data_IF_441174574994
#
_entry.id   IF_441174574994
#
_cell.length_a   1.000
_cell.length_b   1.000
_cell.length_c   1.000
_cell.angle_alpha   90.00
_cell.angle_beta   90.00
_cell.angle_gamma   90.00
#
_symmetry.space_group_name_H-M   'P 1'
#
loop_
_entity.id
_entity.type
_entity.pdbx_description
1 polymer ?
#
# COMPACT_ATOMS: atom_id res chain seq x y z
N UNK A 1 -25.87 3.34 21.49
CA UNK A 1 -25.26 1.89 20.71
C UNK A 1 -24.20 1.08 21.08
N UNK A 2 -24.27 -0.15 21.56
CA UNK A 2 -23.46 -0.86 22.26
C UNK A 2 -22.37 -1.12 20.89
N UNK A 3 -20.69 -1.05 21.98
CA UNK A 3 -19.55 -0.82 21.28
C UNK A 3 -19.32 -2.10 20.72
N UNK A 4 -19.02 -2.22 19.57
CA UNK A 4 -18.46 -3.41 19.06
C UNK A 4 -17.61 -4.10 20.20
N UNK A 5 -17.63 -6.18 19.93
CA UNK A 5 -16.49 -6.57 20.41
C UNK A 5 -15.44 -6.42 19.30
N UNK A 6 -14.38 -6.60 20.29
CA UNK A 6 -13.26 -7.11 19.40
C UNK A 6 -13.32 -8.17 18.24
N UNK A 7 -13.87 -9.26 18.37
CA UNK A 7 -13.96 -10.35 17.22
C UNK A 7 -15.00 -9.41 16.17
N UNK A 8 -16.28 -8.75 16.59
CA UNK A 8 -16.95 -7.61 15.45
C UNK A 8 -15.74 -6.62 14.46
N UNK A 9 -14.89 -6.29 15.33
CA UNK A 9 -13.89 -5.09 14.49
C UNK A 9 -13.47 -6.43 13.63
N UNK A 10 -12.52 -7.28 14.12
CA UNK A 10 -11.67 -8.34 13.45
C UNK A 10 -12.23 -8.14 11.97
N UNK A 11 -13.50 -9.01 12.43
CA UNK A 11 -14.18 -9.28 10.93
C UNK A 11 -14.60 -8.28 10.31
N UNK A 12 -14.86 -6.95 10.27
CA UNK A 12 -15.44 -6.02 9.73
C UNK A 12 -13.56 -5.53 9.01
N UNK A 13 -13.12 -5.64 9.64
CA UNK A 13 -11.57 -5.01 9.05
C UNK A 13 -11.14 -5.85 7.82
N UNK A 14 -11.45 -7.10 8.18
CA UNK A 14 -10.92 -8.42 7.14
C UNK A 14 -12.13 -8.22 5.98
N UNK A 15 -13.14 -7.90 5.84
CA UNK A 15 -14.02 -7.62 4.91
C UNK A 15 -13.73 -6.79 4.71
N UNK A 16 -12.96 -5.43 4.90
CA UNK A 16 -12.69 -4.25 4.56
C UNK A 16 -11.31 -4.86 3.79
N UNK A 17 -10.57 -5.58 4.00
CA UNK A 17 -9.12 -5.30 3.10
C UNK A 17 -9.44 -6.29 2.01
N UNK A 18 -10.10 -7.17 2.13
CA UNK A 18 -10.66 -7.79 0.98
C UNK A 18 -11.84 -7.69 0.40
N UNK A 19 -12.39 -6.34 0.63
CA UNK A 19 -13.09 -5.42 -0.52
C UNK A 19 -13.11 -5.25 -1.83
N UNK A 20 -13.65 -4.93 -2.29
CA UNK A 20 -13.91 -4.08 -4.19
C UNK A 20 -12.80 -2.75 -3.18
N UNK A 21 -13.25 -2.07 -1.84
CA UNK A 21 -13.16 -0.57 -2.20
C UNK A 21 -11.64 -0.64 -1.54
N UNK A 22 -11.09 -1.77 -1.25
CA UNK A 22 -9.89 -1.15 -0.84
C UNK A 22 -8.90 -2.40 -1.49
N UNK A 23 -9.29 -3.59 -1.89
CA UNK A 23 -8.21 -4.35 -2.13
C UNK A 23 -7.27 -3.63 -3.93
N UNK A 24 -8.15 -3.83 -4.67
CA UNK A 24 -7.62 -3.11 -5.73
C UNK A 24 -6.44 -1.93 -5.70
N UNK A 25 -6.54 -0.92 -4.74
CA UNK A 25 -6.56 0.15 -4.39
C UNK A 25 -5.02 -0.10 -3.32
N UNK A 26 -4.92 -0.80 -2.35
CA UNK A 26 -3.99 -1.29 -1.38
C UNK A 26 -2.89 -1.91 -2.24
N UNK A 27 -1.79 -0.74 -2.44
CA UNK A 27 -0.83 -1.75 -3.36
C UNK A 27 -0.13 -2.87 -2.64
N UNK A 28 0.26 -2.81 -1.36
CA UNK A 28 0.60 -4.43 -0.53
C UNK A 28 -0.06 -5.07 -0.20
N UNK A 29 -1.30 -5.25 -0.14
CA UNK A 29 -2.22 -6.59 0.05
C UNK A 29 -2.70 -6.64 -1.36
N UNK A 30 -2.41 -6.04 -2.22
CA UNK A 30 -2.64 -6.73 -3.78
C UNK A 30 -1.45 -7.16 -4.47
N UNK A 31 -0.51 -6.86 -3.95
CA UNK A 31 0.74 -7.60 -4.20
C UNK A 31 1.14 -8.73 -3.28
N UNK A 32 0.76 -8.75 -2.29
CA UNK A 32 0.92 -9.89 -1.44
C UNK A 32 -0.37 -10.99 -2.10
N UNK A 33 -1.64 -10.70 -2.40
CA UNK A 33 -2.38 -11.52 -3.25
C UNK A 33 -2.45 -12.39 -4.97
N UNK A 34 -1.70 -10.88 -5.06
CA UNK A 34 -1.21 -11.47 -6.77
C UNK A 34 -0.22 -12.20 -7.18
N UNK A 35 0.85 -12.15 -6.05
CA UNK A 35 2.18 -13.26 -6.13
C UNK A 35 1.65 -14.32 -5.16
N UNK A 36 0.77 -14.49 -4.23
CA UNK A 36 0.61 -15.80 -3.78
C UNK A 36 0.05 -16.98 -4.64
N UNK A 37 -0.18 -17.84 -4.48
CA UNK A 37 -0.53 -19.67 -5.11
C UNK A 37 -1.87 -19.12 -4.91
N UNK A 38 -2.53 -19.49 -5.60
CA UNK A 38 -3.81 -19.26 -5.98
C UNK A 38 -4.88 -18.26 -4.85
N UNK A 39 -4.02 -17.08 -4.98
CA UNK A 39 -4.55 -16.17 -4.03
C UNK A 39 -4.26 -16.17 -2.36
N UNK A 40 -3.74 -17.24 -2.10
CA UNK A 40 -4.00 -17.29 -0.50
C UNK A 40 -2.91 -16.62 0.41
N UNK A 41 -3.07 -16.05 1.45
CA UNK A 41 -1.68 -15.14 1.99
C UNK A 41 -1.87 -15.74 3.44
N UNK A 42 -0.79 -15.99 3.90
CA UNK A 42 -0.93 -16.44 5.34
C UNK A 42 -1.78 -15.38 6.55
N UNK A 43 -2.40 -15.69 7.17
CA UNK A 43 -3.21 -14.81 8.16
C UNK A 43 -2.24 -14.35 8.99
N UNK A 44 -1.54 -14.72 9.22
CA UNK A 44 -0.35 -14.39 10.13
C UNK A 44 0.12 -12.86 9.55
N UNK A 45 0.45 -13.00 8.57
CA UNK A 45 1.09 -11.54 7.92
C UNK A 45 -0.40 -10.78 7.68
N UNK A 46 -1.28 -10.94 7.32
CA UNK A 46 -2.84 -9.48 7.10
C UNK A 46 -2.87 -9.56 9.34
N UNK A 47 -3.00 -10.53 10.09
CA UNK A 47 -3.05 -10.40 11.06
C UNK A 47 -1.96 -9.28 11.78
N UNK A 48 -0.73 -9.64 11.34
CA UNK A 48 0.22 -8.17 11.53
C UNK A 48 -0.07 -7.05 11.16
N UNK A 49 -0.99 -6.76 10.62
CA UNK A 49 -1.54 -5.34 10.23
C UNK A 49 -1.72 -4.49 11.43
N UNK A 50 -1.30 -3.40 11.21
CA UNK A 50 -1.11 -2.03 12.62
C UNK A 50 -2.69 -1.95 12.82
N UNK A 51 -3.96 -1.92 12.43
CA UNK A 51 -5.25 -2.05 12.91
C UNK A 51 -5.66 -3.34 13.10
N UNK A 52 -5.45 -4.19 12.91
CA UNK A 52 -5.75 -5.86 13.82
C UNK A 52 -4.54 -5.90 14.95
N UNK A 53 -3.37 -5.30 15.11
CA UNK A 53 -2.77 -5.75 16.07
C UNK A 53 -2.78 -4.35 17.10
N UNK A 54 -3.54 -3.41 16.68
CA UNK A 54 -4.56 -2.79 18.34
C UNK A 54 -5.77 -3.29 18.74
N UNK A 55 -6.12 -4.36 18.16
CA UNK A 55 -7.18 -5.01 18.68
C UNK A 55 -6.37 -6.11 18.92
N UNK A 56 -6.14 -6.69 18.64
CA UNK A 56 -5.12 -8.43 19.30
C UNK A 56 -3.86 -8.42 18.64
N UNK A 57 -3.16 -8.99 19.37
CA UNK A 57 -1.42 -9.38 18.94
C UNK A 57 -1.89 -11.14 18.81
N UNK A 58 -2.70 -12.05 19.11
CA UNK A 58 -3.21 -13.27 19.11
C UNK A 58 -3.50 -13.94 18.23
N UNK A 59 -3.13 -14.63 17.30
CA UNK A 59 -3.51 -15.27 15.87
C UNK A 59 -4.75 -16.56 16.18
N UNK A 60 -5.05 -17.12 17.56
CA UNK A 60 -6.11 -17.72 17.64
C UNK A 60 -6.93 -17.17 17.89
N UNK A 61 -7.56 -15.56 18.60
CA UNK A 61 -8.16 -14.78 19.06
C UNK A 61 -8.52 -14.48 17.41
N UNK A 62 -7.82 -14.03 16.48
CA UNK A 62 -8.09 -13.72 15.52
C UNK A 62 -9.00 -14.43 14.62
N UNK A 63 -8.40 -15.49 14.44
CA UNK A 63 -9.09 -17.16 13.35
C UNK A 63 -10.47 -17.36 14.29
N UNK A 64 -10.40 -17.67 15.42
CA UNK A 64 -11.89 -17.44 15.89
C UNK A 64 -12.96 -16.44 15.81
N UNK A 65 -12.74 -15.29 15.98
CA UNK A 65 -12.91 -13.95 15.19
C UNK A 65 -13.88 -14.33 14.13
N UNK A 66 -12.91 -14.83 12.65
CA UNK A 66 -13.32 -14.62 11.56
C UNK A 66 -14.11 -16.13 11.27
N UNK A 67 -13.54 -17.52 12.40
CA UNK A 67 -14.64 -18.69 11.91
C UNK A 67 -16.39 -18.72 12.80
N UNK A 68 -16.35 -17.24 13.68
CA UNK A 68 -17.74 -17.46 14.02
C UNK A 68 -18.76 -16.97 12.97
N UNK A 69 -18.38 -16.18 12.06
CA UNK A 69 -19.32 -16.26 10.90
C UNK A 69 -18.78 -16.00 9.42
N UNK A 70 -19.32 -16.70 8.68
CA UNK A 70 -18.83 -16.59 7.16
C UNK A 70 -19.08 -15.10 6.69
N UNK A 71 -18.09 -14.73 5.61
CA UNK A 71 -17.71 -13.61 4.66
C UNK A 71 -18.22 -14.25 3.47
N UNK A 72 -18.64 -13.28 3.07
CA UNK A 72 -18.74 -13.39 1.40
C UNK A 72 -17.72 -12.45 0.98
N UNK A 73 -17.03 -12.03 1.50
CA UNK A 73 -15.88 -11.72 0.51
C UNK A 73 -14.45 -12.38 0.84
N UNK A 74 -14.13 -13.34 1.60
CA UNK A 74 -12.96 -13.85 2.19
C UNK A 74 -13.46 -15.42 2.25
N UNK A 75 -12.82 -16.08 2.10
CA UNK A 75 -12.38 -17.64 3.08
C UNK A 75 -11.31 -17.70 3.59
N UNK A 76 -10.74 -18.95 4.58
CA UNK A 76 -9.95 -19.60 5.46
C UNK A 76 -9.53 -20.43 4.80
N UNK A 77 -8.98 -21.36 4.80
CA UNK A 77 -8.07 -22.64 4.53
C UNK A 77 -8.63 -23.57 5.84
N UNK A 78 -8.89 -24.91 5.69
CA UNK A 78 -9.52 -25.68 6.52
C UNK A 78 -8.31 -25.69 7.43
N UNK A 79 -7.01 -25.32 7.71
CA UNK A 79 -6.06 -25.31 8.54
C UNK A 79 -6.40 -24.03 9.35
N UNK A 80 -6.91 -23.10 8.89
CA UNK A 80 -6.77 -21.93 9.33
C UNK A 80 -5.54 -21.37 9.45
N UNK A 81 -5.01 -21.65 8.68
CA UNK A 81 -3.55 -20.74 8.04
C UNK A 81 -3.58 -19.96 7.11
N UNK A 82 -4.00 -20.16 6.19
CA UNK A 82 -4.02 -19.17 5.25
C UNK A 82 -5.48 -18.01 5.14
N UNK A 83 -5.71 -17.24 4.49
CA UNK A 83 -6.83 -16.45 4.00
C UNK A 83 -6.86 -16.08 2.46
N UNK A 84 -7.91 -15.70 1.53
CA UNK A 84 -7.56 -15.26 0.20
C UNK A 84 -9.49 -14.60 -0.16
N UNK A 85 -8.93 -13.53 -0.86
CA UNK A 85 -10.27 -13.32 -1.76
C UNK A 85 -11.21 -14.38 -2.10
N UNK A 86 -12.31 -14.64 -2.02
CA UNK A 86 -13.25 -15.14 -2.43
C UNK A 86 -14.35 -14.27 -3.91
N UNK A 87 -13.60 -14.74 -4.92
CA UNK A 87 -14.03 -13.97 -6.26
C UNK A 87 -13.14 -13.11 -6.75
N UNK A 88 -13.56 -12.38 -7.68
CA UNK A 88 -12.73 -11.55 -8.36
C UNK A 88 -12.74 -10.08 -8.17
N UNK A 89 -12.29 -9.30 -8.09
CA UNK A 89 -12.36 -8.20 -7.41
C UNK A 89 -12.86 -7.14 -9.01
N UNK A 90 -14.33 -6.15 -8.54
CA UNK A 90 -14.55 -5.23 -8.99
C UNK A 90 -14.29 -4.23 -9.30
N UNK A 91 -13.88 -3.20 -9.96
CA UNK A 91 -13.98 -2.26 -10.41
C UNK A 91 -15.07 -0.86 -10.21
N UNK A 92 -15.25 -0.13 -9.15
CA UNK A 92 -16.23 0.43 -8.45
C UNK A 92 -16.09 1.98 -8.99
N UNK A 93 -17.49 2.66 -8.65
CA UNK A 93 -17.12 3.91 -9.25
C UNK A 93 -17.12 4.72 -7.83
N UNK A 94 -15.94 4.94 -7.01
CA UNK A 94 -15.37 5.29 -6.04
C UNK A 94 -15.80 6.78 -6.15
N UNK A 95 -16.00 7.52 -7.50
CA UNK A 95 -16.07 9.04 -7.46
C UNK A 95 -17.44 9.49 -6.96
N UNK A 96 -18.01 8.86 -8.05
CA UNK A 96 -19.45 9.30 -7.77
C UNK A 96 -20.56 8.70 -6.30
N UNK A 97 -19.96 7.56 -5.76
CA UNK A 97 -20.44 7.15 -4.26
C UNK A 97 -19.50 7.68 -3.59
N UNK A 98 -18.76 9.22 -3.29
CA UNK A 98 -18.02 9.50 -2.52
C UNK A 98 -18.38 10.99 -2.37
N UNK A 99 -18.21 11.58 -0.82
CA UNK A 99 -18.11 12.79 -0.46
C UNK A 99 -16.74 13.59 -0.27
N UNK A 100 -16.54 14.59 -0.39
CA UNK A 100 -15.49 15.25 -0.05
C UNK A 100 -15.61 15.93 1.19
N UNK A 101 -14.66 15.65 2.57
CA UNK A 101 -15.08 16.14 3.61
C UNK A 101 -13.92 17.20 4.14
N UNK A 102 -13.66 18.66 4.46
CA UNK A 102 -12.99 19.40 5.26
C UNK A 102 -13.47 19.54 6.67
N UNK A 103 -12.58 19.62 7.34
CA UNK A 103 -12.41 20.42 9.01
C UNK A 103 -12.49 19.27 9.80
N UNK A 104 -11.70 18.30 10.18
CA UNK A 104 -11.43 17.30 10.53
C UNK A 104 -10.21 17.70 11.41
N UNK A 105 -10.62 17.03 12.98
CA UNK A 105 -9.51 17.23 13.98
C UNK A 105 -7.94 17.25 12.95
N UNK A 106 -7.17 18.00 12.90
CA UNK A 106 -5.62 17.95 12.75
C UNK A 106 -4.97 16.80 13.49
N UNK A 107 -4.13 16.15 13.51
CA UNK A 107 -3.27 15.10 14.11
C UNK A 107 -2.00 15.47 14.08
N UNK A 108 -1.53 15.67 14.99
CA UNK A 108 -0.09 16.72 14.99
C UNK A 108 0.88 15.14 14.47
N UNK A 109 1.50 15.68 13.55
CA UNK A 109 2.62 14.58 13.07
C UNK A 109 3.76 14.68 13.64
N UNK A 110 4.13 15.42 14.67
CA UNK A 110 5.10 14.98 16.02
C UNK A 110 4.24 14.24 17.13
N UNK A 111 2.75 14.22 17.54
CA UNK A 111 2.39 13.45 18.44
C UNK A 111 3.01 12.42 18.52
N UNK A 112 3.03 11.83 20.25
CA UNK A 112 3.01 10.51 20.45
C UNK A 112 2.13 9.61 19.44
N UNK A 113 2.32 8.56 18.61
CA UNK A 113 1.87 7.58 17.97
C UNK A 113 1.11 8.21 16.58
N UNK A 114 1.78 9.23 16.39
CA UNK A 114 0.44 9.89 14.91
C UNK A 114 -0.38 8.81 14.42
N UNK A 115 0.14 8.03 14.04
CA UNK A 115 -0.41 6.89 13.39
C UNK A 115 -2.11 6.19 14.02
N UNK A 116 -1.64 6.11 15.22
CA UNK A 116 -2.94 5.00 15.58
C UNK A 116 -3.71 6.47 16.44
N UNK A 117 -3.29 7.43 16.86
CA UNK A 117 -4.55 8.42 16.71
C UNK A 117 -5.36 8.62 15.30
N UNK A 118 -4.58 8.18 14.09
CA UNK A 118 -4.97 8.82 12.81
C UNK A 118 -6.37 7.42 12.47
N UNK A 119 -5.73 6.42 12.72
CA UNK A 119 -6.73 4.99 12.94
C UNK A 119 -8.09 5.20 14.09
N UNK A 120 -7.37 5.81 14.99
CA UNK A 120 -9.19 6.12 15.91
C UNK A 120 -10.08 7.31 15.52
N UNK A 121 -9.10 8.44 14.57
CA UNK A 121 -10.00 9.59 14.15
C UNK A 121 -10.44 8.59 12.83
N UNK A 122 -10.03 7.84 12.21
CA UNK A 122 -11.15 7.33 11.26
C UNK A 122 -11.55 6.65 11.76
N UNK A 123 -11.93 5.58 12.95
CA UNK A 123 -12.70 4.99 13.15
C UNK A 123 -14.24 5.73 13.88
N UNK A 124 -14.08 6.84 14.53
CA UNK A 124 -14.69 7.65 14.92
C UNK A 124 -15.41 8.44 13.64
N UNK A 125 -14.42 8.84 12.86
CA UNK A 125 -15.47 9.07 10.98
C UNK A 125 -16.42 8.07 10.41
N UNK A 126 -16.20 7.01 10.21
CA UNK A 126 -16.76 5.66 10.17
C UNK A 126 -17.92 5.49 11.16
N UNK A 127 -18.00 5.81 12.30
CA UNK A 127 -18.96 5.92 13.30
C UNK A 127 -20.16 6.75 13.06
N UNK A 128 -19.30 7.96 12.75
CA UNK A 128 -20.59 8.96 12.77
C UNK A 128 -21.24 9.16 11.33
N UNK A 129 -20.39 8.66 10.38
CA UNK A 129 -21.03 8.64 8.81
C UNK A 129 -21.82 7.40 8.89
N UNK A 130 -22.10 6.19 9.45
CA UNK A 130 -22.69 4.79 9.33
C UNK A 130 -24.23 5.33 10.70
N UNK A 131 -24.15 6.32 10.74
CA UNK A 131 -25.39 6.54 11.57
C UNK A 131 -26.26 6.99 11.20
N UNK A 132 -25.38 7.35 9.82
CA UNK A 132 -26.25 8.57 8.21
C UNK A 132 -26.28 7.89 7.24
N UNK A 133 -25.66 6.43 6.55
CA UNK A 133 -25.20 5.75 5.41
C UNK A 133 -24.08 4.64 5.61
N UNK A 134 -24.64 4.00 4.85
CA UNK A 134 -23.33 2.43 5.19
C UNK A 134 -22.21 2.92 4.41
N UNK A 135 -21.28 3.30 5.31
CA UNK A 135 -19.86 3.66 4.98
C UNK A 135 -18.88 2.26 4.37
N UNK A 136 -18.51 2.46 3.09
CA UNK A 136 -17.79 1.40 2.56
C UNK A 136 -15.98 1.62 2.92
N UNK A 137 -15.86 2.97 2.68
CA UNK A 137 -14.37 3.53 2.92
C UNK A 137 -14.09 4.60 3.07
N UNK A 138 -13.49 5.63 4.12
CA UNK A 138 -12.70 6.54 4.66
C UNK A 138 -11.42 6.88 4.27
N UNK A 139 -10.74 7.55 3.35
CA UNK A 139 -9.37 7.92 2.78
C UNK A 139 -9.29 9.14 3.60
N UNK A 140 -8.06 9.13 4.51
CA UNK A 140 -7.84 10.31 4.84
C UNK A 140 -6.63 10.93 3.87
N UNK A 141 -6.79 12.45 3.76
CA UNK A 141 -5.75 12.91 2.43
C UNK A 141 -4.86 13.37 3.58
N UNK A 142 -3.40 12.85 3.49
CA UNK A 142 -2.25 13.33 3.65
C UNK A 142 -0.72 13.91 2.67
N UNK A 143 -0.18 14.91 3.62
CA UNK A 143 0.69 14.87 2.96
C UNK A 143 1.89 14.38 3.06
N UNK A 144 3.13 13.49 2.71
CA UNK A 144 3.57 12.69 2.97
C UNK A 144 2.85 11.85 4.64
N UNK A 145 3.34 12.26 5.56
CA UNK A 145 3.08 11.75 7.35
C UNK A 145 1.76 12.54 7.39
N UNK A 146 1.59 14.01 7.38
CA UNK A 146 1.38 15.01 7.85
C UNK A 146 -0.59 14.96 7.11
N UNK A 147 -1.35 14.33 8.37
CA UNK A 147 -3.08 14.57 7.68
C UNK A 147 -3.55 16.26 7.51
N UNK A 148 -4.41 16.26 6.30
CA UNK A 148 -4.55 18.00 6.12
C UNK A 148 -5.96 18.19 6.66
N UNK A 149 -6.59 17.43 7.33
CA UNK A 149 -7.82 17.87 8.03
C UNK A 149 -9.10 17.49 7.01
N UNK A 150 -8.61 16.47 5.76
CA UNK A 150 -9.54 16.04 4.48
C UNK A 150 -9.54 14.96 4.92
N UNK A 151 -10.84 14.42 4.47
CA UNK A 151 -11.30 12.60 3.84
C UNK A 151 -11.73 12.72 2.59
N UNK A 152 -11.93 11.60 1.89
CA UNK A 152 -12.67 11.04 1.14
C UNK A 152 -13.54 9.93 1.97
N UNK A 153 -15.20 10.13 1.78
CA UNK A 153 -15.92 9.08 2.65
C UNK A 153 -16.98 8.46 1.60
N UNK A 154 -16.28 7.26 1.35
CA UNK A 154 -16.93 6.63 0.19
C UNK A 154 -18.28 5.87 0.66
N UNK A 155 -19.54 5.45 -0.22
CA UNK A 155 -21.18 5.34 0.61
C UNK A 155 -21.25 3.98 -0.65
N UNK A 156 -22.28 3.14 -0.31
CA UNK A 156 -22.47 2.02 -0.63
C UNK A 156 -23.32 2.45 -2.19
N UNK A 157 -24.04 3.19 -2.12
CA UNK A 157 -24.21 3.72 -3.70
C UNK A 157 -23.97 5.69 -3.66
N UNK A 158 -24.21 6.28 -4.83
CA UNK A 158 -24.36 7.49 -5.68
C UNK A 158 -25.34 8.40 -4.50
N UNK A 159 -26.56 7.43 -4.30
CA UNK A 159 -27.87 8.45 -3.81
C UNK A 159 -27.42 8.86 -2.24
N UNK A 160 -27.08 7.95 -1.60
CA UNK A 160 -26.38 7.88 -0.19
C UNK A 160 -25.30 9.20 -0.27
N UNK A 161 -24.27 8.79 -1.09
CA UNK A 161 -23.22 10.34 -1.18
C UNK A 161 -24.10 11.66 -1.73
N UNK A 162 -24.97 11.53 -2.19
CA UNK A 162 -25.33 12.80 -2.44
C UNK A 162 -26.31 13.38 -1.14
N UNK A 163 -27.24 12.29 -0.73
CA UNK A 163 -28.20 12.81 0.57
C UNK A 163 -27.02 13.35 1.23
N UNK A 164 -25.99 12.89 1.72
CA UNK A 164 -24.95 13.39 2.39
C UNK A 164 -24.29 14.73 2.20
N UNK A 165 -24.64 14.82 1.03
CA UNK A 165 -23.86 16.03 0.47
C UNK A 165 -24.80 17.29 0.45
N UNK A 166 -25.78 16.79 0.67
CA UNK A 166 -27.03 17.95 0.82
C UNK A 166 -27.06 18.70 2.23
N UNK A 167 -26.10 17.73 3.54
CA UNK A 167 -26.09 18.18 4.49
C UNK A 167 -25.18 19.79 4.58
N UNK A 168 -23.97 19.73 3.11
CA UNK A 168 -23.22 20.68 3.24
C UNK A 168 -22.35 21.25 4.84
N UNK A 169 -22.76 21.38 5.97
CA UNK A 169 -21.98 21.53 6.95
C UNK A 169 -22.84 20.05 8.34
N UNK A 170 -21.32 20.08 9.26
CA UNK A 170 -21.99 19.02 9.96
C UNK A 170 -21.06 18.99 11.38
N UNK A 171 -21.46 19.30 12.50
CA UNK A 171 -20.49 19.07 13.54
C UNK A 171 -20.13 17.75 13.61
N UNK A 172 -18.52 18.16 14.35
CA UNK A 172 -17.96 16.28 14.42
C UNK A 172 -16.84 17.12 15.69
N UNK A 173 -17.01 16.61 16.68
CA UNK A 173 -15.44 16.05 17.89
C UNK A 173 -15.31 17.88 18.05
N UNK A 174 -16.72 18.93 17.81
CA UNK A 174 -16.49 20.37 18.19
C UNK A 174 -15.87 21.04 17.34
N UNK A 175 -15.84 20.95 15.59
CA UNK A 175 -15.41 20.98 14.27
C UNK A 175 -16.56 21.20 13.37
N UNK A 176 -16.69 21.98 13.00
CA UNK A 176 -17.50 21.91 11.90
C UNK A 176 -16.83 21.85 10.49
N UNK A 177 -17.50 20.55 10.08
CA UNK A 177 -17.17 20.21 8.73
C UNK A 177 -17.90 20.50 7.64
N UNK A 178 -16.86 21.35 6.38
CA UNK A 178 -17.84 21.11 5.34
C UNK A 178 -17.81 19.90 4.40
N UNK A 179 -19.11 19.92 3.65
CA UNK A 179 -18.95 18.32 2.86
C UNK A 179 -19.51 18.74 1.88
N UNK A 180 -18.51 18.24 0.78
CA UNK A 180 -18.90 18.45 -0.64
C UNK A 180 -19.06 17.26 -1.68
N UNK A 181 -20.19 17.06 -2.46
CA UNK A 181 -20.44 15.78 -3.48
C UNK A 181 -18.66 15.99 -4.12
N UNK A 182 -18.39 14.88 -4.37
CA UNK A 182 -16.96 14.36 -4.85
C UNK A 182 -16.98 14.80 -6.05
N UNK A 183 -17.67 14.16 -6.94
CA UNK A 183 -17.39 14.97 -8.63
C UNK A 183 -17.29 16.60 -8.93
N UNK A 184 -18.88 17.19 -7.95
CA UNK A 184 -18.94 18.55 -8.00
C UNK A 184 -17.62 18.83 -7.31
N UNK A 185 -16.89 18.62 -5.75
CA UNK A 185 -15.61 19.14 -5.82
C UNK A 185 -14.40 18.71 -6.73
N UNK A 186 -14.31 17.82 -7.39
CA UNK A 186 -13.70 17.47 -8.85
C UNK A 186 -13.76 18.89 -9.95
N UNK A 187 -14.87 18.79 -9.93
CA UNK A 187 -15.13 20.00 -11.22
C UNK A 187 -14.63 21.47 -10.46
N UNK A 188 -15.16 21.86 -9.63
CA UNK A 188 -14.89 23.13 -9.19
C UNK A 188 -12.87 22.92 -8.95
N UNK A 189 -12.47 21.96 -8.43
CA UNK A 189 -11.20 22.31 -8.46
C UNK A 189 -10.39 22.51 -9.93
N UNK A 190 -11.04 21.35 -10.99
CA UNK A 190 -10.49 21.21 -12.25
C UNK A 190 -10.45 22.63 -12.89
N UNK A 191 -11.90 23.57 -12.41
CA UNK A 191 -11.57 25.11 -13.01
C UNK A 191 -10.83 26.11 -12.02
N UNK A 192 -10.77 25.75 -10.68
CA UNK A 192 -9.35 26.28 -10.17
C UNK A 192 -8.19 26.41 -10.59
N UNK A 193 -7.60 25.35 -11.39
CA UNK A 193 -6.03 24.86 -11.41
C UNK A 193 -6.26 24.89 -13.41
N UNK A 194 -7.45 25.13 -14.00
CA UNK A 194 -7.58 25.32 -15.15
C UNK A 194 -6.28 26.21 -16.13
N UNK A 195 -5.89 27.28 -15.31
CA UNK A 195 -4.77 27.88 -15.87
C UNK A 195 -3.39 27.89 -15.02
N UNK A 196 -3.40 27.14 -13.82
CA UNK A 196 -2.02 26.99 -13.36
C UNK A 196 -1.15 25.99 -13.89
N UNK A 197 -0.02 25.77 -13.86
CA UNK A 197 0.97 25.07 -13.62
C UNK A 197 0.73 23.72 -13.51
N UNK A 198 0.86 22.46 -14.09
CA UNK A 198 0.70 20.89 -13.51
C UNK A 198 1.60 20.89 -12.94
N UNK A 199 1.10 20.32 -11.42
CA UNK A 199 1.85 19.92 -10.40
C UNK A 199 2.29 18.49 -10.79
N UNK A 200 3.07 17.64 -10.75
CA UNK A 200 3.58 15.98 -10.40
C UNK A 200 3.46 15.77 -9.46
N UNK A 201 2.03 14.82 -9.48
CA UNK A 201 2.15 14.14 -8.50
C UNK A 201 1.56 12.89 -8.62
N UNK A 202 2.24 11.38 -7.66
CA UNK A 202 2.38 10.41 -8.44
C UNK A 202 1.48 10.07 -8.20
N UNK A 203 0.84 9.58 -8.95
CA UNK A 203 -0.50 8.18 -9.13
C UNK A 203 -0.69 7.19 -7.98
N UNK A 204 -1.49 7.33 -7.20
CA UNK A 204 -1.77 6.63 -6.66
C UNK A 204 -1.97 5.27 -7.23
N UNK A 205 -1.72 3.84 -6.49
CA UNK A 205 -1.68 2.73 -6.83
C UNK A 205 -3.15 2.22 -7.16
N UNK A 206 -3.79 1.54 -8.33
CA UNK A 206 -5.23 0.69 -8.96
C UNK A 206 -4.29 -0.27 -9.74
N UNK A 207 -4.88 -1.35 -9.11
CA UNK A 207 -4.91 -2.61 -10.04
C UNK A 207 -5.74 -2.87 -11.30
N UNK A 208 -6.50 -1.93 -11.93
CA UNK A 208 -7.31 -1.83 -12.98
C UNK A 208 -6.29 -0.55 -14.00
N UNK A 209 -5.47 -0.58 -13.62
CA UNK A 209 -4.99 0.23 -14.29
C UNK A 209 -3.31 -0.24 -14.71
N UNK A 210 -2.98 -0.02 -15.94
CA UNK A 210 -1.36 -0.40 -16.41
C UNK A 210 -0.45 0.28 -15.63
N UNK A 211 -0.06 -0.79 -15.62
CA UNK A 211 1.65 -0.10 -14.12
C UNK A 211 2.37 -0.76 -15.51
N UNK A 212 2.92 0.95 -15.55
CA UNK A 212 3.96 1.50 -17.02
C UNK A 212 5.18 1.47 -15.98
N UNK A 213 6.00 0.25 -16.35
CA UNK A 213 7.16 0.10 -15.42
C UNK A 213 8.21 0.68 -15.88
N UNK A 214 8.03 1.76 -16.96
CA UNK A 214 8.91 2.67 -17.73
C UNK A 214 9.03 3.98 -17.02
N UNK A 215 8.50 4.00 -15.42
CA UNK A 215 8.98 5.03 -15.22
C UNK A 215 10.37 4.74 -13.81
N UNK A 216 11.20 4.06 -14.59
CA UNK A 216 12.31 3.91 -13.66
C UNK A 216 13.45 4.27 -14.21
N UNK A 217 13.45 4.37 -16.20
CA UNK A 217 14.45 4.88 -17.14
C UNK A 217 14.83 6.38 -17.36
N UNK A 218 13.54 7.22 -16.57
CA UNK A 218 13.87 8.51 -17.15
C UNK A 218 14.68 9.74 -15.85
N UNK A 219 15.46 9.02 -14.90
CA UNK A 219 16.25 9.05 -13.85
C UNK A 219 17.85 9.77 -14.07
N UNK A 220 18.02 9.33 -15.50
CA UNK A 220 19.59 9.27 -15.71
C UNK A 220 20.00 10.24 -16.88
N UNK A 221 19.05 10.86 -17.47
CA UNK A 221 19.56 11.42 -18.86
C UNK A 221 19.17 13.24 -18.90
N UNK A 222 18.41 13.16 -17.87
CA UNK A 222 18.03 15.11 -18.00
C UNK A 222 19.03 16.24 -17.49
N UNK A 223 20.24 15.99 -16.71
CA UNK A 223 21.41 16.70 -16.19
C UNK A 223 22.95 16.49 -17.05
N UNK A 224 22.85 16.77 -18.46
CA UNK A 224 23.42 17.42 -19.48
C UNK A 224 23.11 17.71 -19.99
N UNK A 225 23.03 19.37 -20.12
CA UNK A 225 23.10 20.69 -20.64
C UNK A 225 23.82 21.91 -20.14
N UNK A 226 25.13 22.15 -20.74
CA UNK A 226 25.77 23.38 -21.28
C UNK A 226 26.48 23.52 -20.03
N UNK A 227 28.19 23.37 -20.05
CA UNK A 227 28.97 24.50 -19.84
C UNK A 227 30.68 23.56 -19.68
N UNK A 228 31.38 23.82 -20.66
CA UNK A 228 32.17 24.55 -21.20
C UNK A 228 33.41 23.81 -22.68
N UNK A 229 33.61 24.68 -23.56
CA UNK A 229 34.60 24.51 -24.61
C UNK A 229 36.03 24.66 -23.67
N UNK A 230 36.45 24.08 -23.97
CA UNK A 230 38.47 23.69 -24.07
C UNK A 230 39.44 22.66 -24.56
N UNK A 231 39.81 22.24 -25.74
CA UNK A 231 40.68 21.88 -26.56
C UNK A 231 41.53 20.91 -25.64
N UNK A 232 42.14 19.86 -26.26
CA UNK A 232 42.90 19.25 -27.06
C UNK A 232 43.21 18.06 -27.06
N UNK A 233 42.78 17.36 -28.47
CA UNK A 233 44.04 16.83 -29.40
C UNK A 233 44.70 15.42 -29.20
N UNK A 234 44.11 14.64 -30.51
CA UNK A 234 44.99 13.57 -30.84
C UNK A 234 45.63 12.27 -30.64
N UNK A 235 45.08 11.64 -30.98
CA UNK A 235 45.78 9.98 -31.76
C UNK A 235 45.62 8.86 -30.57
N UNK A 236 45.02 7.28 -30.45
CA UNK A 236 45.52 6.72 -31.72
C UNK A 236 45.04 5.22 -31.45
N UNK A 237 44.66 4.92 -33.00
CA UNK A 237 44.38 3.30 -33.59
C UNK A 237 43.51 2.43 -32.73
N UNK A 238 42.43 2.07 -33.02
CA UNK A 238 42.50 0.72 -34.02
C UNK A 238 43.20 -0.25 -33.43
N UNK A 239 42.38 -1.44 -33.40
CA UNK A 239 42.10 -2.35 -33.96
C UNK A 239 41.11 -3.82 -33.47
N UNK A 240 40.10 -4.43 -34.22
CA UNK A 240 39.89 -5.71 -34.46
C UNK A 240 40.33 -7.12 -33.41
N UNK A 241 40.00 -7.65 -32.95
CA UNK A 241 38.72 -9.10 -33.31
C UNK A 241 40.10 -10.54 -33.55
N UNK A 242 39.31 -11.23 -33.17
CA UNK A 242 38.88 -12.38 -32.85
C UNK A 242 39.72 -13.52 -32.30
N UNK A 243 39.22 -14.49 -31.59
CA UNK A 243 39.58 -15.66 -31.56
C UNK A 243 40.86 -16.56 -30.83
N UNK A 244 40.60 -17.14 -29.12
CA UNK A 244 40.43 -18.73 -29.47
C UNK A 244 42.01 -19.50 -29.82
N UNK A 245 41.70 -20.48 -29.07
CA UNK A 245 43.12 -21.32 -28.92
C UNK A 245 44.59 -21.32 -28.88
N UNK A 246 44.85 -21.63 -27.75
CA UNK A 246 45.62 -22.90 -27.26
C UNK A 246 46.30 -23.36 -25.68
N UNK A 247 45.81 -24.23 -25.28
CA UNK A 247 46.34 -24.04 -24.01
C UNK A 247 47.98 -24.71 -23.74
N UNK A 248 48.75 -24.95 -22.74
CA UNK A 248 49.69 -25.70 -22.12
C UNK A 248 50.57 -25.20 -21.69
N UNK A 249 51.41 -24.76 -20.74
CA UNK A 249 52.64 -24.55 -19.85
C UNK A 249 52.58 -23.57 -19.14
N UNK A 250 52.64 -24.03 -17.46
CA UNK A 250 53.39 -24.43 -16.58
C UNK A 250 52.49 -24.52 -15.46
N UNK A 251 52.19 -25.23 -15.22
CA UNK A 251 52.31 -26.32 -13.66
C UNK A 251 53.42 -27.13 -14.01
N UNK A 252 54.66 -26.60 -13.45
CA UNK A 252 55.22 -27.58 -12.86
C UNK A 252 56.63 -26.63 -11.89
N UNK A 253 55.87 -27.10 -10.74
CA UNK A 253 57.06 -26.74 -9.64
C UNK A 253 56.61 -26.42 -8.32
N UNK A 254 55.56 -27.55 -7.80
CA UNK A 254 56.23 -27.61 -6.13
C UNK A 254 55.17 -28.69 -5.25
N UNK A 255 55.59 -30.10 -5.93
CA UNK A 255 55.05 -31.34 -5.32
C UNK A 255 56.45 -31.86 -5.18
N UNK A 256 57.77 -31.63 -4.26
CA UNK A 256 58.71 -32.23 -3.44
C UNK A 256 59.48 -31.94 -2.72
N UNK A 257 58.25 -32.15 -1.44
CA UNK A 257 58.75 -32.46 0.37
C UNK A 257 57.20 -33.17 0.42
N UNK A 258 57.18 -34.47 -0.31
CA UNK A 258 56.62 -35.55 0.89
C UNK A 258 57.31 -35.84 1.61
N UNK A 259 56.20 -36.99 2.68
CA UNK A 259 57.06 -37.67 3.56
C UNK A 259 57.88 -37.47 4.72
N UNK A 260 58.02 -37.27 5.77
CA UNK A 260 58.51 -38.18 6.78
C UNK A 260 57.22 -37.89 8.12
N UNK A 261 57.14 -38.69 8.92
CA UNK A 261 56.45 -38.52 10.13
C UNK A 261 54.47 -38.66 9.88
N UNK A 262 54.18 -39.91 9.14
CA UNK A 262 53.62 -40.91 9.89
C UNK A 262 54.00 -41.90 10.53
N UNK A 263 54.49 -42.10 11.71
CA UNK A 263 54.77 -43.44 12.30
C UNK A 263 55.30 -43.05 13.87
N UNK A 264 54.47 -42.90 14.66
CA UNK A 264 54.37 -43.11 16.31
C UNK A 264 53.48 -42.94 17.06
N UNK A 265 52.21 -44.46 16.89
CA UNK A 265 51.77 -44.97 18.01
C UNK A 265 51.43 -44.21 19.25
N UNK A 266 50.23 -44.62 19.01
CA UNK A 266 49.35 -46.09 19.51
C UNK A 266 50.35 -47.08 20.64
N UNK A 267 50.47 -46.45 21.81
CA UNK A 267 50.36 -47.23 23.37
C UNK A 267 49.88 -46.23 24.19
N UNK A 268 49.20 -46.78 25.14
CA UNK A 268 48.79 -46.78 25.95
C UNK A 268 47.26 -45.58 26.53
#
# INVERSE_FOLDING_TARGET
MAARTDDEKIRKQFNFYFSDSNLPYDKFLWTLHSNAENGWIPLSVIAGFKRIQMITTDLDVVLKALKEQESDVYEIDEEGKNIRRKGQVVEQDHVSRSVHVKGFPLVDADAENPADKLIELQDKIDDFFNEKANVLCTRLKKDGKKFKGTAYVEFENPEQAKKIAELKQVEFDGHTLTILYRPEYHKLKAEEYKDKPSQWKPRQFNAFKPQNDNYKRKRTDSHKGQNKKGKFNKNNKKSEEKKEDKEENKEENKEENKEENKDEENKE
#
